data_IF_760330040809
#
_entry.id   IF_760330040809
#
_cell.length_a   1.000
_cell.length_b   1.000
_cell.length_c   1.000
_cell.angle_alpha   90.00
_cell.angle_beta   90.00
_cell.angle_gamma   90.00
#
_symmetry.space_group_name_H-M   'P 1'
#
loop_
_entity.id
_entity.type
_entity.pdbx_description
1 polymer ?
#
# COMPACT_ATOMS: atom_id res chain seq x y z
N UNK A 1 0.49 -25.74 -17.55
CA UNK A 1 0.41 -26.11 -16.07
C UNK A 1 0.48 -24.84 -15.48
N UNK A 2 -0.47 -24.25 -14.71
CA UNK A 2 -0.53 -22.79 -14.37
C UNK A 2 -0.13 -23.18 -13.01
N UNK A 3 1.36 -22.87 -12.43
CA UNK A 3 1.30 -22.53 -11.37
C UNK A 3 1.07 -21.05 -10.69
N UNK A 4 -0.24 -21.23 -9.83
CA UNK A 4 -0.64 -20.08 -9.52
C UNK A 4 0.03 -20.04 -8.01
N UNK A 5 0.36 -18.81 -7.82
CA UNK A 5 1.46 -18.18 -6.89
C UNK A 5 0.21 -18.34 -6.06
N UNK A 6 -0.76 -18.29 -5.74
CA UNK A 6 -1.74 -18.29 -4.34
C UNK A 6 -1.41 -17.68 -3.04
N UNK A 7 -0.33 -17.57 -2.62
CA UNK A 7 0.27 -17.46 -1.35
C UNK A 7 0.49 -15.85 -1.26
N UNK A 8 -0.41 -15.28 -1.41
CA UNK A 8 -0.52 -13.66 -0.68
C UNK A 8 -1.68 -13.59 -0.15
N UNK A 9 -2.25 -14.63 0.47
CA UNK A 9 -3.43 -14.61 1.72
C UNK A 9 -3.83 -14.89 2.36
N UNK A 10 -2.37 -15.29 3.13
CA UNK A 10 -2.48 -15.56 4.94
C UNK A 10 -2.77 -14.06 5.59
N UNK A 11 -3.84 -14.17 5.45
CA UNK A 11 -4.32 -12.83 6.41
C UNK A 11 -3.63 -12.95 7.80
N UNK A 12 -2.13 -12.51 8.03
CA UNK A 12 -2.03 -12.06 9.46
C UNK A 12 -2.27 -11.36 9.94
N UNK A 13 -3.16 -11.97 11.15
CA UNK A 13 -4.07 -11.13 12.34
C UNK A 13 -3.21 -10.55 13.17
N UNK A 14 -2.30 -10.46 12.34
CA UNK A 14 -1.29 -9.65 13.63
C UNK A 14 -1.73 -8.23 13.56
N UNK A 15 -1.74 -7.69 15.43
CA UNK A 15 -2.41 -6.41 15.63
C UNK A 15 -1.92 -5.12 15.15
N UNK A 16 -0.27 -5.22 14.78
CA UNK A 16 0.67 -4.44 14.24
C UNK A 16 -0.10 -3.64 12.83
N UNK A 17 -0.42 -5.36 11.67
CA UNK A 17 -0.62 -5.24 10.40
C UNK A 17 -2.07 -4.70 10.12
N UNK A 18 -3.03 -4.90 11.38
CA UNK A 18 -4.29 -4.25 11.49
C UNK A 18 -4.07 -2.73 11.61
N UNK A 19 -3.22 -2.35 12.59
CA UNK A 19 -2.94 -1.01 12.66
C UNK A 19 -2.44 -0.46 12.07
N UNK A 20 -1.62 -0.46 10.72
CA UNK A 20 -0.91 -0.15 9.62
C UNK A 20 -2.00 -0.18 8.89
N UNK A 21 -2.98 -0.72 8.09
CA UNK A 21 -3.92 -0.73 7.48
C UNK A 21 -4.81 0.64 7.98
N UNK A 22 -5.39 0.13 8.88
CA UNK A 22 -6.02 1.55 9.57
C UNK A 22 -5.59 2.20 9.75
N UNK A 23 -4.48 2.74 10.25
CA UNK A 23 -3.57 3.79 9.67
C UNK A 23 -3.51 4.71 8.37
N UNK A 24 -2.81 3.68 7.35
CA UNK A 24 -2.81 3.93 5.77
C UNK A 24 -3.48 4.12 5.12
N UNK A 25 -5.27 3.53 5.86
CA UNK A 25 -6.91 4.35 4.80
C UNK A 25 -6.87 5.86 5.45
N UNK A 26 -5.95 6.85 5.91
CA UNK A 26 -5.92 7.82 6.25
C UNK A 26 -4.78 8.59 4.98
N UNK A 27 -5.53 8.73 3.93
CA UNK A 27 -4.31 9.06 2.79
C UNK A 27 -3.63 10.50 3.23
N UNK A 28 -3.83 11.53 4.07
CA UNK A 28 -3.04 12.11 5.15
C UNK A 28 -2.04 11.62 5.35
N UNK A 29 -2.23 10.50 6.35
CA UNK A 29 -1.33 10.02 6.76
C UNK A 29 -0.02 9.05 6.33
N UNK A 30 -0.55 8.72 4.73
CA UNK A 30 -0.01 7.53 4.20
C UNK A 30 1.32 9.03 3.47
N UNK A 31 0.16 10.10 2.74
CA UNK A 31 1.36 11.23 2.13
C UNK A 31 2.49 11.23 3.30
N UNK A 32 2.20 11.75 4.33
CA UNK A 32 3.55 12.51 5.43
C UNK A 32 4.02 10.96 5.57
N UNK A 33 3.79 10.07 5.40
CA UNK A 33 5.03 8.81 5.81
C UNK A 33 5.81 9.10 4.88
N UNK A 34 5.22 8.84 3.20
CA UNK A 34 5.99 8.87 2.31
C UNK A 34 7.50 10.34 2.36
N UNK A 35 6.44 11.38 2.41
CA UNK A 35 7.94 12.54 2.58
C UNK A 35 8.49 12.39 3.58
N UNK A 36 8.18 11.64 4.60
CA UNK A 36 9.13 11.66 6.09
C UNK A 36 10.15 10.73 6.27
N UNK A 37 10.41 9.77 5.47
CA UNK A 37 10.84 8.33 5.52
C UNK A 37 11.30 8.07 4.01
N UNK A 38 10.82 8.47 2.92
CA UNK A 38 11.17 8.18 1.78
C UNK A 38 12.37 9.29 1.38
N UNK A 39 13.49 8.80 0.89
CA UNK A 39 15.08 10.11 0.39
C UNK A 39 14.01 10.77 -0.76
N UNK A 40 14.61 12.10 -0.41
CA UNK A 40 14.16 13.23 -1.63
C UNK A 40 14.30 12.91 -2.90
N UNK A 41 14.86 11.83 -3.67
CA UNK A 41 15.40 11.27 -4.63
C UNK A 41 14.33 10.40 -5.31
N UNK A 42 13.45 9.81 -4.37
CA UNK A 42 12.24 8.86 -4.35
C UNK A 42 10.85 9.94 -4.53
N UNK A 43 10.52 11.04 -3.43
CA UNK A 43 9.72 11.68 -2.77
C UNK A 43 9.35 12.31 -4.28
N UNK A 44 10.31 13.30 -4.71
CA UNK A 44 10.31 13.55 -6.06
C UNK A 44 9.70 13.22 -7.47
N UNK A 45 9.75 11.66 -7.65
CA UNK A 45 8.30 10.89 -8.28
C UNK A 45 7.61 10.73 -8.44
N UNK A 46 7.31 10.88 -6.97
CA UNK A 46 6.23 10.34 -6.89
C UNK A 46 4.66 11.40 -7.17
N UNK A 47 3.80 11.37 -7.41
CA UNK A 47 2.75 12.24 -7.59
C UNK A 47 1.68 12.04 -6.16
N UNK A 48 2.30 12.51 -5.21
CA UNK A 48 1.44 12.28 -4.35
C UNK A 48 -0.59 12.72 -4.10
N UNK A 49 -0.36 14.07 -5.58
CA UNK A 49 -1.89 14.56 -5.49
C UNK A 49 -2.92 13.18 -6.10
N UNK A 50 -2.43 12.28 -6.53
CA UNK A 50 -3.03 10.86 -7.21
C UNK A 50 -3.28 10.12 -6.45
N UNK A 51 -2.56 10.25 -5.08
CA UNK A 51 -2.55 8.87 -4.31
C UNK A 51 -3.82 8.38 -3.80
N UNK A 52 -3.94 6.72 -4.35
CA UNK A 52 -5.21 6.63 -3.77
C UNK A 52 -5.06 5.01 -3.01
N UNK A 53 -6.26 5.02 -2.66
CA UNK A 53 -6.39 3.13 -1.52
C UNK A 53 -6.62 2.48 -2.60
N UNK A 54 -5.67 1.37 -3.31
CA UNK A 54 -5.94 0.43 -3.97
C UNK A 54 -7.04 -0.52 -3.55
N UNK A 55 -7.88 -0.58 -4.32
CA UNK A 55 -8.90 -1.57 -3.85
C UNK A 55 -8.95 -2.61 -4.73
N UNK A 56 -8.46 -3.93 -3.80
CA UNK A 56 -8.08 -5.35 -4.08
C UNK A 56 -9.11 -5.93 -4.95
N UNK A 57 -9.63 -5.68 -6.10
CA UNK A 57 -10.71 -5.98 -7.43
C UNK A 57 -9.67 -5.07 -8.23
N UNK A 58 -8.98 -4.43 -8.48
CA UNK A 58 -8.14 -4.07 -9.30
C UNK A 58 -6.77 -4.35 -10.18
N UNK A 59 -6.80 -5.41 -9.24
CA UNK A 59 -5.35 -6.22 -9.53
C UNK A 59 -5.69 -7.73 -10.52
N UNK A 60 -7.00 -7.51 -11.53
CA UNK A 60 -7.11 -9.21 -11.96
C UNK A 60 -6.95 -8.39 -13.39
N UNK A 61 -6.94 -6.99 -13.43
CA UNK A 61 -7.25 -7.15 -15.28
C UNK A 61 -5.80 -5.56 -15.86
N UNK A 62 -4.95 -6.39 -15.25
CA UNK A 62 -3.60 -6.09 -16.00
C UNK A 62 -2.61 -7.56 -16.39
#
# INVERSE_FOLDING_TARGET
MTIISDEFEKSVNNPHDAAFKSAFKKILVAKRFFQTYFPEDIVKHINFDHLELGNKRMLHEL
#
